data_IF_030731996902
#
_entry.id   IF_030731996902
#
_cell.length_a   1.000
_cell.length_b   1.000
_cell.length_c   1.000
_cell.angle_alpha   90.00
_cell.angle_beta   90.00
_cell.angle_gamma   90.00
#
_symmetry.space_group_name_H-M   'P 1'
#
loop_
_entity.id
_entity.type
_entity.pdbx_description
1 polymer ?
#
# COMPACT_ATOMS: atom_id res chain seq x y z
N UNK A 1 -7.88 -13.75 -1.96
CA UNK A 1 -7.03 -13.20 -1.03
C UNK A 1 -5.39 -13.02 -1.87
N UNK A 2 -5.18 -11.92 -1.75
CA UNK A 2 -3.51 -11.60 -2.07
C UNK A 2 -2.53 -12.63 -1.42
N UNK A 3 -1.41 -12.89 -2.10
CA UNK A 3 -0.53 -13.54 -1.49
C UNK A 3 0.84 -12.67 -1.10
N UNK A 4 0.57 -12.67 0.12
CA UNK A 4 1.41 -12.17 1.00
C UNK A 4 3.07 -13.36 1.27
N UNK A 5 3.95 -12.85 0.72
CA UNK A 5 5.23 -13.77 0.61
C UNK A 5 6.47 -13.13 1.76
N UNK A 6 6.18 -14.45 2.99
CA UNK A 6 7.41 -13.97 3.75
C UNK A 6 8.78 -15.08 3.13
N UNK A 7 9.46 -14.72 4.46
CA UNK A 7 10.84 -15.55 4.43
C UNK A 7 10.87 -17.13 4.50
N UNK A 8 9.61 -17.60 5.34
CA UNK A 8 9.25 -18.57 5.94
C UNK A 8 8.16 -19.35 5.03
N UNK A 9 7.12 -18.51 4.83
CA UNK A 9 5.79 -18.95 3.94
C UNK A 9 4.97 -17.77 2.83
N UNK A 10 4.44 -18.22 2.84
CA UNK A 10 3.04 -17.03 1.40
C UNK A 10 1.25 -17.88 2.51
N UNK A 11 1.34 -16.88 2.29
CA UNK A 11 0.03 -16.37 3.49
C UNK A 11 -1.10 -15.40 2.37
N UNK A 12 -2.51 -15.64 2.37
CA UNK A 12 -3.10 -15.53 1.74
C UNK A 12 -3.84 -14.28 2.42
N UNK A 13 -3.73 -12.70 2.34
CA UNK A 13 -4.01 -11.72 3.25
C UNK A 13 -5.66 -11.05 2.33
N UNK A 14 -6.63 -10.42 3.14
CA UNK A 14 -7.60 -9.56 2.53
C UNK A 14 -6.51 -8.17 2.45
N UNK A 15 -7.30 -7.56 1.40
CA UNK A 15 -6.72 -6.47 0.83
C UNK A 15 -7.47 -5.25 1.29
N UNK A 16 -8.08 -5.36 2.53
CA UNK A 16 -8.41 -4.80 3.68
C UNK A 16 -7.24 -4.61 4.98
N UNK A 17 -6.35 -5.33 4.67
CA UNK A 17 -5.21 -5.25 5.51
C UNK A 17 -4.36 -4.41 5.37
N UNK A 18 -3.87 -3.07 5.87
CA UNK A 18 -2.63 -2.46 5.65
C UNK A 18 -1.20 -3.08 6.79
N UNK A 19 -0.14 -3.42 5.48
CA UNK A 19 0.81 -3.54 5.87
C UNK A 19 1.92 -2.72 6.64
N UNK A 20 2.18 -3.54 7.91
CA UNK A 20 3.00 -2.22 8.57
C UNK A 20 4.09 -3.28 8.78
N UNK A 21 4.60 -4.48 8.57
CA UNK A 21 5.55 -4.70 8.96
C UNK A 21 7.03 -4.56 8.81
N UNK A 22 7.56 -5.07 10.06
CA UNK A 22 8.96 -4.54 10.29
C UNK A 22 9.95 -5.81 10.10
N UNK A 23 11.03 -5.60 9.02
CA UNK A 23 11.80 -6.67 9.53
C UNK A 23 12.67 -5.80 10.24
N UNK A 24 13.58 -6.77 11.30
CA UNK A 24 14.94 -6.59 12.03
C UNK A 24 15.94 -7.47 11.71
N UNK A 25 17.12 -7.27 11.30
CA UNK A 25 18.43 -7.45 11.25
C UNK A 25 19.06 -6.79 12.29
N UNK A 26 20.28 -8.48 12.99
CA UNK A 26 20.96 -7.90 13.83
C UNK A 26 22.11 -8.76 13.67
N UNK A 27 23.29 -8.41 13.36
CA UNK A 27 25.29 -8.97 13.27
C UNK A 27 25.19 -10.00 14.56
N UNK A 28 24.11 -10.34 15.67
CA UNK A 28 24.79 -11.15 16.44
C UNK A 28 23.20 -11.08 17.97
N UNK A 29 23.15 -12.22 18.13
CA UNK A 29 22.14 -12.95 19.17
C UNK A 29 21.99 -12.24 20.35
N UNK A 30 23.11 -11.41 21.09
CA UNK A 30 23.17 -10.81 22.62
C UNK A 30 22.60 -9.62 22.29
N UNK A 31 21.87 -8.97 21.58
CA UNK A 31 21.25 -8.05 21.72
C UNK A 31 21.50 -6.28 21.97
N UNK A 32 23.13 -6.90 22.24
CA UNK A 32 24.13 -5.34 22.15
C UNK A 32 24.47 -5.42 20.05
N UNK A 33 23.34 -5.27 18.97
CA UNK A 33 23.92 -5.18 17.97
C UNK A 33 25.05 -3.80 17.15
N UNK A 34 25.76 -3.71 17.04
CA UNK A 34 26.22 -2.55 16.66
C UNK A 34 26.26 -1.79 15.19
N UNK A 35 25.71 -2.41 15.04
CA UNK A 35 24.46 -2.64 13.20
C UNK A 35 23.41 -3.21 13.38
N UNK A 36 22.18 -2.23 12.87
CA UNK A 36 21.07 -2.78 12.84
C UNK A 36 20.39 -2.03 11.62
N UNK A 37 19.91 -3.76 11.00
CA UNK A 37 19.09 -2.70 9.61
C UNK A 37 17.69 -3.47 10.11
N UNK A 38 16.72 -2.68 9.26
CA UNK A 38 15.56 -1.88 9.20
C UNK A 38 14.68 -2.42 8.25
N UNK A 39 14.02 -3.02 7.91
CA UNK A 39 12.81 -2.53 6.86
C UNK A 39 11.26 -2.62 7.11
N UNK A 40 10.81 -1.08 7.00
CA UNK A 40 9.33 -1.04 7.67
C UNK A 40 8.43 -0.14 5.99
N UNK A 41 7.53 -0.70 6.36
CA UNK A 41 6.24 -0.04 5.73
C UNK A 41 5.44 0.85 5.98
N UNK A 42 5.21 2.22 5.35
CA UNK A 42 4.08 2.85 5.37
C UNK A 42 3.36 3.56 4.29
N UNK A 43 1.74 3.79 4.41
CA UNK A 43 0.67 4.58 3.51
C UNK A 43 1.30 5.77 3.08
N UNK A 44 1.46 5.73 1.54
CA UNK A 44 1.79 7.29 1.13
C UNK A 44 0.61 7.42 0.86
N UNK A 45 0.50 9.14 0.66
CA UNK A 45 -0.42 9.85 -0.24
C UNK A 45 -0.62 10.01 -1.86
N UNK A 46 -2.09 9.71 -2.13
CA UNK A 46 -2.08 10.18 -3.46
C UNK A 46 -1.27 11.08 -4.22
N UNK A 47 -0.44 10.92 -5.01
CA UNK A 47 0.58 12.38 -5.72
C UNK A 47 1.77 12.70 -5.20
N UNK A 48 1.81 12.03 -3.53
CA UNK A 48 3.02 12.27 -3.13
C UNK A 48 4.29 11.95 -3.29
N UNK A 49 5.31 13.05 -3.84
CA UNK A 49 6.96 12.62 -3.98
C UNK A 49 7.51 11.81 -3.12
N UNK A 50 8.32 11.01 -3.57
CA UNK A 50 9.57 10.68 -2.26
C UNK A 50 10.18 11.94 -1.82
N UNK A 51 10.61 12.95 -2.02
CA UNK A 51 11.26 13.97 -1.60
C UNK A 51 9.92 15.04 -0.34
N UNK A 52 8.28 14.37 -0.84
CA UNK A 52 7.87 15.31 0.28
C UNK A 52 7.57 13.94 1.25
N UNK A 53 7.66 12.41 1.44
CA UNK A 53 7.83 11.82 2.14
C UNK A 53 8.93 12.24 2.88
N UNK A 54 9.95 12.20 2.47
CA UNK A 54 10.87 12.92 3.41
C UNK A 54 11.74 13.78 4.37
N UNK A 55 10.65 14.95 3.22
CA UNK A 55 10.91 16.08 4.58
C UNK A 55 9.32 15.82 5.57
N UNK A 56 8.94 15.19 5.19
CA UNK A 56 7.92 14.64 6.54
C UNK A 56 8.35 14.08 7.62
N UNK A 57 8.95 12.96 7.16
CA UNK A 57 9.80 11.90 7.69
C UNK A 57 10.20 12.88 8.45
N UNK A 58 11.37 13.97 8.17
CA UNK A 58 12.77 14.50 8.92
C UNK A 58 12.03 15.67 9.59
N UNK A 59 10.68 15.96 9.49
CA UNK A 59 9.80 17.10 10.61
C UNK A 59 8.93 16.46 11.64
N UNK A 60 8.87 15.35 11.68
CA UNK A 60 8.61 14.29 12.80
C UNK A 60 10.04 13.28 13.74
N UNK A 61 10.74 13.51 12.65
CA UNK A 61 12.20 13.03 13.48
C UNK A 61 12.59 14.23 14.33
N UNK A 62 12.51 15.67 13.85
CA UNK A 62 12.62 17.08 14.66
C UNK A 62 12.05 17.22 16.04
N UNK A 63 11.00 16.97 15.65
CA UNK A 63 10.02 17.04 16.73
C UNK A 63 10.30 15.48 17.85
N UNK A 64 10.07 14.45 17.55
CA UNK A 64 10.05 13.00 18.07
C UNK A 64 11.21 12.42 19.08
N UNK A 65 12.63 12.97 18.44
CA UNK A 65 13.56 12.52 18.82
C UNK A 65 14.79 13.42 19.23
N UNK A 66 15.47 13.36 20.33
CA UNK A 66 16.18 14.71 20.66
C UNK A 66 17.04 15.12 20.34
N UNK A 67 17.62 16.22 20.56
CA UNK A 67 19.05 16.50 20.20
C UNK A 67 19.05 16.14 18.46
N UNK A 68 18.47 15.73 17.64
CA UNK A 68 18.65 15.53 16.43
C UNK A 68 19.36 16.42 15.21
N UNK A 69 19.44 15.93 14.73
CA UNK A 69 20.64 16.74 13.40
C UNK A 69 20.64 15.80 12.11
N UNK A 70 20.48 16.56 11.14
CA UNK A 70 20.23 16.19 9.48
C UNK A 70 21.68 16.14 9.38
N UNK A 71 22.44 15.40 9.16
CA UNK A 71 24.06 15.40 8.40
C UNK A 71 24.04 15.63 7.08
N UNK A 72 22.70 14.96 6.51
CA UNK A 72 23.08 14.94 4.89
C UNK A 72 21.31 14.31 4.03
N UNK A 73 20.86 14.68 2.69
CA UNK A 73 19.91 14.57 2.29
C UNK A 73 20.61 13.81 0.91
N UNK A 74 20.24 12.90 0.44
CA UNK A 74 20.61 12.85 -1.12
C UNK A 74 19.68 12.18 -1.82
N UNK A 75 19.23 12.42 -3.15
CA UNK A 75 18.94 11.50 -3.93
C UNK A 75 19.15 10.46 -4.76
N UNK A 76 18.92 9.21 -4.75
CA UNK A 76 19.63 7.82 -5.50
C UNK A 76 18.20 7.33 -6.37
N UNK A 77 18.85 6.12 -7.09
CA UNK A 77 17.81 5.25 -8.00
C UNK A 77 18.43 3.92 -7.42
N UNK A 78 16.90 2.95 -6.27
CA UNK A 78 17.21 1.94 -6.30
C UNK A 78 16.49 0.59 -7.05
N UNK A 79 17.53 0.21 -7.84
CA UNK A 79 16.49 -0.75 -8.74
C UNK A 79 15.50 0.24 -9.91
N UNK A 80 15.60 0.82 -10.20
CA UNK A 80 15.53 1.57 -11.51
C UNK A 80 14.37 2.88 -10.38
N UNK A 81 13.99 2.62 -9.34
CA UNK A 81 13.26 3.90 -8.62
C UNK A 81 13.77 5.17 -7.97
N UNK A 82 13.15 6.19 -8.14
CA UNK A 82 13.59 7.14 -7.44
C UNK A 82 13.37 7.00 -5.66
N UNK A 83 14.78 7.35 -5.11
CA UNK A 83 14.86 7.41 -3.96
C UNK A 83 15.60 8.50 -3.50
N UNK A 84 15.03 8.80 -1.88
CA UNK A 84 16.09 9.48 -0.88
C UNK A 84 16.51 9.01 0.11
N UNK A 85 17.66 9.24 0.33
CA UNK A 85 18.38 8.74 1.56
C UNK A 85 18.61 9.90 2.58
N UNK A 86 18.11 9.96 4.10
CA UNK A 86 18.64 10.75 4.77
C UNK A 86 19.82 10.23 5.90
N UNK A 87 20.54 11.20 5.70
CA UNK A 87 21.50 10.86 6.92
C UNK A 87 21.62 11.79 8.49
N UNK A 88 21.43 10.74 9.35
CA UNK A 88 21.00 11.79 10.62
C UNK A 88 21.53 11.11 11.73
N UNK A 89 21.77 12.16 13.16
CA UNK A 89 22.18 11.49 14.18
C UNK A 89 20.86 12.01 15.31
N UNK A 90 20.89 11.68 16.45
CA UNK A 90 19.90 11.97 17.51
C UNK A 90 20.29 11.33 18.98
N UNK A 91 19.87 11.88 19.96
CA UNK A 91 20.43 10.88 21.06
C UNK A 91 19.07 10.33 22.13
N UNK A 92 19.09 8.76 22.22
CA UNK A 92 18.58 8.03 22.81
C UNK A 92 19.63 7.65 24.14
N UNK A 93 18.96 8.21 25.02
CA UNK A 93 19.48 8.34 26.50
C UNK A 93 20.90 9.25 26.46
N UNK A 94 22.00 8.41 26.96
CA UNK A 94 23.52 8.75 26.48
C UNK A 94 24.09 8.57 25.36
N UNK A 95 23.49 7.74 25.11
CA UNK A 95 23.93 7.34 23.66
C UNK A 95 23.28 8.45 22.53
N UNK A 96 24.59 8.05 21.48
CA UNK A 96 24.14 9.09 20.32
C UNK A 96 24.59 8.00 19.10
N UNK A 97 23.01 8.12 18.58
CA UNK A 97 22.65 7.21 17.59
C UNK A 97 22.59 7.71 15.93
N UNK A 98 23.32 7.35 15.13
CA UNK A 98 23.31 7.80 14.02
C UNK A 98 22.40 6.77 13.25
N UNK A 99 21.78 7.42 11.76
CA UNK A 99 20.97 6.16 11.30
C UNK A 99 21.09 6.88 9.75
N UNK A 100 20.79 6.04 8.80
CA UNK A 100 20.90 5.92 7.24
C UNK A 100 19.51 5.62 6.84
N UNK A 101 18.43 6.04 6.76
CA UNK A 101 17.14 5.93 5.76
C UNK A 101 16.78 5.92 4.51
N UNK A 102 17.07 5.27 3.89
CA UNK A 102 16.71 5.05 2.43
C UNK A 102 15.03 4.97 2.28
N UNK A 103 14.42 5.79 1.40
CA UNK A 103 13.28 6.15 1.12
C UNK A 103 12.61 5.78 -0.32
N UNK A 104 11.60 5.10 -0.72
CA UNK A 104 11.02 4.15 -1.58
C UNK A 104 9.63 4.66 -1.51
N UNK A 105 8.97 4.75 -2.61
CA UNK A 105 7.77 5.17 -3.02
C UNK A 105 7.15 3.88 -3.98
N UNK A 106 6.38 2.43 -3.35
CA UNK A 106 6.17 1.48 -4.78
C UNK A 106 4.28 1.68 -4.92
N UNK A 107 4.38 1.15 -5.94
CA UNK A 107 2.78 0.71 -6.61
C UNK A 107 1.98 -0.05 -5.24
N UNK A 108 0.90 -0.50 -4.72
CA UNK A 108 0.50 -1.30 -4.54
C UNK A 108 -0.47 -1.98 -5.07
N UNK A 109 -1.00 -3.51 -5.59
CA UNK A 109 -1.74 -4.21 -5.79
C UNK A 109 -3.02 -3.67 -6.33
N UNK A 110 -3.47 -2.84 -4.83
CA UNK A 110 -5.14 -2.45 -4.93
C UNK A 110 -5.15 -1.33 -5.56
N UNK A 111 -4.13 -0.70 -5.92
CA UNK A 111 -4.12 0.56 -6.43
C UNK A 111 -3.53 1.53 -5.65
N UNK A 112 -3.21 1.26 -4.66
CA UNK A 112 -2.78 2.31 -3.57
C UNK A 112 -0.83 2.25 -3.88
N UNK A 113 -0.24 3.37 -2.75
CA UNK A 113 1.24 3.58 -2.83
C UNK A 113 1.42 3.60 -1.33
N UNK A 114 2.48 2.78 -1.08
CA UNK A 114 3.58 2.56 0.50
C UNK A 114 5.18 2.59 0.12
N UNK A 115 5.31 3.45 1.15
CA UNK A 115 6.35 4.09 1.12
C UNK A 115 7.10 2.61 2.16
N UNK A 116 8.59 2.17 1.61
CA UNK A 116 9.31 1.47 1.99
C UNK A 116 10.50 1.96 2.60
N UNK A 117 10.89 1.43 3.72
CA UNK A 117 12.07 2.60 4.39
C UNK A 117 12.81 1.56 5.04
N UNK A 118 14.56 1.78 4.62
CA UNK A 118 15.05 0.75 4.51
C UNK A 118 16.07 1.35 5.57
N UNK A 119 16.66 1.11 6.75
CA UNK A 119 17.32 2.13 7.99
C UNK A 119 18.50 1.09 8.64
N UNK A 120 19.51 1.89 8.31
CA UNK A 120 20.56 1.12 9.25
C UNK A 120 20.74 2.17 10.61
N UNK A 121 21.13 1.52 11.18
CA UNK A 121 21.48 2.29 12.32
C UNK A 121 22.92 2.10 13.49
N UNK A 122 23.24 2.65 13.72
CA UNK A 122 24.84 2.79 14.74
C UNK A 122 24.51 3.29 16.16
N UNK A 123 24.88 2.94 17.10
CA UNK A 123 25.63 3.60 18.43
C UNK A 123 26.54 3.81 18.25
N UNK A 124 26.80 5.38 18.88
CA UNK A 124 28.24 5.91 18.59
C UNK A 124 28.79 6.41 17.39
N UNK A 125 29.22 5.90 16.62
CA UNK A 125 29.74 6.26 15.10
C UNK A 125 29.38 5.31 13.82
N UNK A 126 28.58 5.92 12.92
CA UNK A 126 28.71 5.41 11.39
C UNK A 126 30.28 4.94 10.86
N UNK A 127 30.47 4.49 11.03
CA UNK A 127 32.17 4.12 10.79
C UNK A 127 32.15 3.65 9.25
N UNK A 128 33.37 3.26 8.17
CA UNK A 128 33.17 3.33 7.04
C UNK A 128 32.71 1.45 6.44
N UNK A 129 33.09 0.51 7.72
CA UNK A 129 32.87 -0.51 7.64
C UNK A 129 30.94 -0.68 7.72
N UNK A 130 30.47 -0.20 8.56
CA UNK A 130 28.81 0.06 8.51
C UNK A 130 28.52 0.87 7.62
N UNK A 131 29.61 1.98 6.96
CA UNK A 131 28.81 2.54 5.61
C UNK A 131 29.18 1.46 4.38
N UNK A 132 29.87 0.54 4.72
CA UNK A 132 30.17 -0.11 3.37
C UNK A 132 29.18 -1.27 3.41
N UNK A 133 28.55 -2.21 4.62
CA UNK A 133 27.59 -2.89 4.57
C UNK A 133 26.04 -2.58 4.38
N UNK A 134 25.94 -1.20 4.70
CA UNK A 134 24.83 -0.48 4.21
C UNK A 134 24.53 -0.47 2.62
N UNK A 135 25.60 0.20 2.30
CA UNK A 135 25.81 0.59 0.81
C UNK A 135 25.32 -1.10 0.36
N UNK A 136 26.49 -2.06 0.63
CA UNK A 136 26.09 -3.32 -0.45
C UNK A 136 24.64 -3.62 0.08
N UNK A 137 24.25 -3.54 1.07
CA UNK A 137 22.66 -4.07 1.33
C UNK A 137 21.63 -3.08 0.65
N UNK A 138 22.02 -1.73 0.54
CA UNK A 138 21.22 -0.89 -0.70
C UNK A 138 21.31 -1.30 -2.23
N UNK A 139 22.37 -1.70 -2.87
CA UNK A 139 22.52 -1.92 -4.03
C UNK A 139 22.43 -3.17 -4.34
N UNK A 140 21.86 -3.93 -3.72
CA UNK A 140 21.44 -5.66 -3.98
C UNK A 140 20.50 -5.40 -4.21
N UNK A 141 18.89 -4.68 -3.51
CA UNK A 141 17.67 -4.68 -3.58
C UNK A 141 17.18 -4.40 -4.92
N UNK A 142 16.35 -5.81 -5.04
CA UNK A 142 15.51 -5.72 -6.24
C UNK A 142 14.03 -5.84 -6.05
N UNK A 143 13.42 -4.69 -6.88
CA UNK A 143 11.98 -5.01 -6.59
C UNK A 143 11.30 -6.03 -7.51
N UNK A 144 10.27 -6.36 -7.20
CA UNK A 144 9.44 -7.34 -8.18
C UNK A 144 8.48 -6.75 -9.15
N UNK A 145 8.90 -5.98 -9.78
CA UNK A 145 8.46 -5.30 -11.10
C UNK A 145 7.48 -5.62 -11.51
N UNK A 146 7.73 -6.88 -11.91
CA UNK A 146 6.39 -7.86 -12.92
C UNK A 146 5.31 -8.49 -12.18
N UNK A 147 4.91 -8.23 -11.15
CA UNK A 147 3.64 -8.99 -10.98
C UNK A 147 2.61 -8.23 -10.41
N UNK A 148 2.60 -6.92 -10.75
CA UNK A 148 0.97 -5.95 -9.76
C UNK A 148 0.71 -4.79 -10.23
N UNK A 149 1.41 -4.27 -11.28
CA UNK A 149 0.45 -2.92 -12.20
C UNK A 149 -0.76 -3.94 -12.27
N UNK A 150 -1.69 -3.95 -12.28
CA UNK A 150 -3.14 -4.14 -12.84
C UNK A 150 -3.50 -3.50 -13.65
N UNK A 151 -3.58 -4.00 -14.83
CA UNK A 151 -3.72 -3.26 -16.20
C UNK A 151 -5.33 -2.99 -16.37
N UNK A 152 -5.72 -1.22 -16.44
CA UNK A 152 -6.72 -1.04 -16.37
C UNK A 152 -7.34 -1.90 -18.01
N UNK A 153 -8.58 -2.10 -17.95
CA UNK A 153 -9.57 -2.97 -18.89
C UNK A 153 -10.11 -1.49 -19.51
N UNK A 154 -11.63 -1.72 -19.52
CA UNK A 154 -12.30 -1.50 -20.29
C UNK A 154 -13.13 -0.46 -19.41
N UNK A 155 -13.51 0.99 -20.03
CA UNK A 155 -14.20 1.63 -18.89
C UNK A 155 -15.49 1.30 -18.59
N UNK A 156 -15.79 1.53 -17.71
CA UNK A 156 -17.43 1.50 -17.30
C UNK A 156 -18.50 2.25 -17.55
N UNK A 157 -19.17 1.96 -18.39
CA UNK A 157 -20.33 3.19 -18.84
C UNK A 157 -20.88 3.69 -17.58
N UNK A 158 -21.15 5.33 -17.27
CA UNK A 158 -21.93 5.93 -16.65
C UNK A 158 -22.95 5.68 -16.31
N UNK A 159 -24.03 5.14 -17.22
CA UNK A 159 -25.39 4.78 -17.03
C UNK A 159 -25.46 2.99 -16.98
N UNK A 160 -24.33 2.37 -16.89
CA UNK A 160 -24.26 0.97 -16.47
C UNK A 160 -25.39 0.70 -15.27
N UNK A 161 -26.21 -0.29 -15.34
CA UNK A 161 -27.57 -0.37 -14.55
C UNK A 161 -26.99 -1.67 -13.21
N UNK A 162 -25.84 -2.42 -13.91
CA UNK A 162 -25.71 -3.64 -13.55
C UNK A 162 -25.46 -3.38 -11.43
N UNK A 163 -25.23 -4.51 -10.78
CA UNK A 163 -24.64 -3.91 -9.05
C UNK A 163 -23.16 -3.99 -9.41
N UNK A 164 -22.95 -3.32 -8.08
CA UNK A 164 -21.48 -2.97 -8.05
C UNK A 164 -21.66 -2.60 -6.29
N UNK A 165 -20.05 -3.14 -5.82
CA UNK A 165 -20.08 -3.29 -4.59
C UNK A 165 -18.82 -2.23 -4.27
N UNK A 166 -18.89 -1.36 -2.79
CA UNK A 166 -17.92 -0.65 -2.53
C UNK A 166 -17.78 -1.03 -1.22
N UNK A 167 -16.96 -1.69 -0.92
CA UNK A 167 -15.75 -2.27 0.51
C UNK A 167 -15.17 -0.83 0.95
N UNK A 168 -15.65 -0.34 2.00
CA UNK A 168 -14.87 0.77 3.02
C UNK A 168 -13.66 -0.02 3.76
N UNK A 169 -12.41 0.41 3.45
CA UNK A 169 -11.09 -0.86 4.34
C UNK A 169 -10.91 -0.30 5.39
N UNK A 170 -11.37 0.83 5.94
CA UNK A 170 -11.23 1.40 7.57
C UNK A 170 -12.43 1.05 8.33
N UNK A 171 -13.78 0.91 7.68
CA UNK A 171 -14.90 0.34 8.28
C UNK A 171 -15.25 -1.21 8.13
N UNK A 172 -14.89 -1.59 7.33
CA UNK A 172 -15.26 -3.11 6.74
C UNK A 172 -16.57 -3.40 6.61
N UNK A 173 -17.19 -1.82 5.98
CA UNK A 173 -18.44 -1.94 5.26
C UNK A 173 -18.78 -2.14 4.21
N UNK A 174 -19.58 -3.00 3.87
CA UNK A 174 -20.26 -2.88 2.12
C UNK A 174 -21.41 -2.36 1.86
N UNK A 175 -21.05 -1.50 0.62
CA UNK A 175 -22.22 -0.97 0.25
C UNK A 175 -22.64 -1.72 -1.41
N UNK A 176 -24.24 -2.27 -1.38
CA UNK A 176 -24.30 -2.66 -2.75
C UNK A 176 -25.18 -1.63 -3.18
N UNK A 177 -24.65 -1.20 -4.66
CA UNK A 177 -25.24 -0.19 -5.76
C UNK A 177 -25.71 -0.84 -6.75
N UNK A 178 -27.22 -0.39 -7.32
CA UNK A 178 -28.03 -0.35 -8.05
C UNK A 178 -27.66 0.36 -9.14
N UNK A 179 -26.61 0.43 -10.10
CA UNK A 179 -26.01 1.57 -11.38
C UNK A 179 -24.93 2.06 -10.81
N UNK A 180 -24.16 2.63 -11.48
CA UNK A 180 -22.85 3.39 -11.77
C UNK A 180 -23.19 5.21 -11.03
N UNK A 181 -24.54 5.45 -10.75
CA UNK A 181 -24.73 6.69 -10.75
C UNK A 181 -24.95 6.68 -9.23
N UNK A 182 -25.19 5.64 -8.78
CA UNK A 182 -26.21 5.12 -7.48
C UNK A 182 -24.69 5.18 -6.57
N UNK A 183 -23.82 4.46 -7.21
CA UNK A 183 -22.17 4.45 -6.80
C UNK A 183 -21.57 5.46 -6.55
N UNK A 184 -21.70 6.89 -7.60
CA UNK A 184 -20.53 7.51 -7.72
C UNK A 184 -21.65 8.80 -6.89
N UNK A 185 -23.06 8.99 -6.80
CA UNK A 185 -23.40 9.61 -5.97
C UNK A 185 -23.44 9.61 -4.14
N UNK A 186 -22.94 7.78 -3.60
CA UNK A 186 -22.70 7.84 -2.46
C UNK A 186 -21.25 8.07 -1.96
N UNK A 187 -20.19 7.07 -3.04
CA UNK A 187 -19.18 7.35 -2.91
C UNK A 187 -18.32 8.37 -2.52
N UNK A 188 -17.17 8.65 -1.26
CA UNK A 188 -16.38 9.35 -1.48
C UNK A 188 -15.42 9.70 -2.58
N UNK A 189 -14.96 10.18 -3.78
CA UNK A 189 -14.16 9.94 -4.55
C UNK A 189 -12.75 10.46 -4.06
N UNK A 190 -12.75 11.32 -3.19
CA UNK A 190 -11.20 11.54 -2.94
C UNK A 190 -10.90 10.42 -2.11
N UNK A 191 -11.67 9.55 -1.30
CA UNK A 191 -11.07 8.26 -0.79
C UNK A 191 -10.74 7.22 -0.95
N UNK A 192 -11.44 7.25 -2.20
CA UNK A 192 -12.08 6.26 -3.02
C UNK A 192 -10.71 6.21 -4.05
N UNK A 193 -10.05 7.19 -4.64
CA UNK A 193 -9.10 7.30 -5.09
C UNK A 193 -7.71 6.94 -4.17
N UNK A 194 -7.75 7.01 -3.00
CA UNK A 194 -6.25 6.71 -2.39
C UNK A 194 -6.62 5.08 -1.58
N UNK A 195 -7.24 4.65 -2.29
CA UNK A 195 -7.68 3.02 -2.05
C UNK A 195 -8.23 3.00 -0.93
N UNK A 196 -9.01 3.62 -0.15
CA UNK A 196 -9.61 3.34 0.95
C UNK A 196 -11.05 2.62 0.47
N UNK A 197 -11.05 2.47 -0.79
CA UNK A 197 -12.78 1.75 -0.63
C UNK A 197 -12.07 0.56 -2.02
N UNK A 198 -12.41 -0.60 -1.83
CA UNK A 198 -12.24 -1.69 -2.87
C UNK A 198 -13.51 -1.51 -3.66
N UNK A 199 -13.62 -2.01 -4.91
CA UNK A 199 -14.45 -1.84 -5.60
C UNK A 199 -14.53 -2.74 -6.75
N UNK A 200 -15.97 -3.15 -6.88
CA UNK A 200 -16.14 -4.26 -7.78
C UNK A 200 -17.42 -4.77 -8.24
N UNK A 201 -17.47 -5.44 -9.69
CA UNK A 201 -18.46 -5.52 -10.31
C UNK A 201 -19.34 -6.62 -9.46
N UNK A 202 -20.53 -6.46 -10.47
CA UNK A 202 -21.62 -7.52 -10.29
C UNK A 202 -21.20 -9.11 -10.21
N UNK A 203 -20.43 -9.68 -10.96
CA UNK A 203 -19.45 -10.66 -10.90
C UNK A 203 -18.20 -10.78 -9.92
N UNK A 204 -18.38 -9.63 -9.14
CA UNK A 204 -16.99 -9.99 -8.14
C UNK A 204 -15.54 -9.77 -8.69
N UNK A 205 -15.56 -9.03 -9.63
CA UNK A 205 -14.39 -8.90 -10.13
C UNK A 205 -13.68 -6.94 -9.62
N UNK A 206 -12.37 -7.46 -9.94
CA UNK A 206 -11.72 -5.77 -9.11
C UNK A 206 -12.21 -4.81 -10.04
N UNK A 207 -12.38 -3.75 -9.62
CA UNK A 207 -12.60 -2.02 -10.24
C UNK A 207 -12.10 -1.25 -9.61
N UNK A 208 -11.54 -0.47 -10.66
CA UNK A 208 -10.51 0.58 -9.72
C UNK A 208 -11.01 2.14 -10.59
N UNK A 209 -11.11 2.94 -9.81
CA UNK A 209 -11.24 4.58 -10.17
C UNK A 209 -9.85 5.15 -10.84
N UNK A 210 -10.13 5.61 -12.25
CA UNK A 210 -9.11 6.03 -12.87
C UNK A 210 -9.35 6.97 -13.77
N UNK A 211 -8.09 7.74 -14.06
CA UNK A 211 -8.35 9.18 -14.88
C UNK A 211 -8.80 8.98 -16.28
N UNK A 212 -9.95 9.33 -17.12
CA UNK A 212 -10.08 9.59 -18.63
C UNK A 212 -9.29 10.00 -19.15
N UNK A 213 -8.50 9.66 -20.24
CA UNK A 213 -7.73 10.04 -21.11
C UNK A 213 -8.38 10.77 -21.68
N UNK A 214 -7.15 11.82 -21.96
CA UNK A 214 -7.69 13.40 -22.87
C UNK A 214 -8.93 14.18 -22.33
N UNK A 215 -9.17 14.09 -20.98
CA UNK A 215 -10.33 15.06 -20.12
C UNK A 215 -9.79 16.18 -19.99
N UNK A 216 -10.14 17.27 -20.15
CA UNK A 216 -9.59 18.99 -19.35
C UNK A 216 -10.75 19.19 -18.76
N UNK A 217 -11.24 20.02 -17.51
CA UNK A 217 -10.35 19.48 -16.25
C UNK A 217 -10.41 17.76 -16.64
N UNK A 218 -9.97 16.83 -15.99
CA UNK A 218 -8.89 15.57 -15.99
C UNK A 218 -10.68 14.73 -14.66
N UNK A 219 -11.32 13.95 -16.19
CA UNK A 219 -12.50 13.24 -15.40
C UNK A 219 -12.18 11.94 -14.80
N UNK A 220 -12.79 11.46 -13.65
CA UNK A 220 -12.51 9.83 -13.59
C UNK A 220 -13.24 8.94 -13.66
N UNK A 221 -13.40 7.75 -14.43
CA UNK A 221 -14.39 6.99 -14.24
C UNK A 221 -13.73 5.25 -13.43
N UNK A 222 -15.00 4.58 -13.72
CA UNK A 222 -14.73 3.20 -13.10
C UNK A 222 -14.12 2.31 -14.03
N UNK A 223 -13.16 1.25 -14.00
CA UNK A 223 -12.38 1.03 -15.40
C UNK A 223 -12.47 -0.76 -14.34
N UNK A 224 -12.85 -1.87 -15.36
CA UNK A 224 -12.02 -2.95 -15.16
C UNK A 224 -10.56 -3.31 -14.94
N UNK A 225 -10.52 -4.05 -14.31
CA UNK A 225 -8.70 -4.08 -13.77
C UNK A 225 -8.78 -5.91 -14.35
N UNK A 226 -7.64 -5.65 -15.06
CA UNK A 226 -6.83 -7.72 -15.44
C UNK A 226 -6.69 -8.23 -14.28
N UNK A 227 -7.34 -9.91 -14.35
CA UNK A 227 -7.69 -10.30 -13.36
C UNK A 227 -6.29 -10.62 -12.59
N UNK A 228 -6.00 -10.16 -11.18
CA UNK A 228 -4.80 -10.51 -10.42
C UNK A 228 -5.87 -11.27 -9.72
N UNK A 229 -4.99 -13.01 -9.81
CA UNK A 229 -5.58 -13.71 -8.98
C UNK A 229 -5.71 -13.30 -6.85
N UNK A 230 -6.72 -13.79 -6.04
CA UNK A 230 -6.43 -12.94 -4.98
C UNK A 230 -7.57 -11.39 -4.29
N UNK A 231 -7.83 -10.88 -5.77
CA UNK A 231 -8.38 -9.37 -5.57
C UNK A 231 -9.86 -9.89 -5.64
N UNK A 232 -10.79 -10.78 -5.52
CA UNK A 232 -12.00 -10.65 -5.80
C UNK A 232 -12.77 -10.46 -4.64
N UNK A 233 -14.01 -9.89 -4.60
CA UNK A 233 -14.88 -9.54 -3.62
C UNK A 233 -15.24 -10.53 -3.06
N UNK A 234 -15.36 -11.93 -2.96
CA UNK A 234 -16.11 -12.96 -2.53
C UNK A 234 -14.88 -13.44 -1.49
N UNK A 235 -13.44 -13.28 -1.22
CA UNK A 235 -12.48 -13.49 -1.03
C UNK A 235 -12.36 -12.44 0.00
N UNK A 236 -12.92 -10.87 0.25
CA UNK A 236 -12.82 -10.44 1.24
C UNK A 236 -14.36 -10.41 1.92
N UNK A 237 -15.30 -10.85 1.84
CA UNK A 237 -16.59 -11.15 2.38
C UNK A 237 -16.13 -11.57 4.01
N UNK A 238 -14.94 -12.46 4.41
CA UNK A 238 -15.22 -12.47 5.46
C UNK A 238 -15.07 -11.69 6.66
N UNK A 239 -14.17 -10.68 6.15
CA UNK A 239 -13.91 -9.30 6.70
C UNK A 239 -15.02 -8.45 6.87
N UNK A 240 -15.66 -7.91 6.45
CA UNK A 240 -16.95 -7.53 6.29
C UNK A 240 -17.97 -7.80 7.38
N UNK A 241 -18.30 -6.50 8.22
CA UNK A 241 -18.86 -6.05 9.48
C UNK A 241 -20.33 -5.72 9.00
N UNK A 242 -20.80 -5.19 8.39
CA UNK A 242 -21.96 -4.83 7.84
C UNK A 242 -22.00 -4.64 6.48
N UNK A 243 -23.02 -5.29 6.08
CA UNK A 243 -23.32 -5.57 4.30
C UNK A 243 -24.60 -4.39 4.01
N UNK A 244 -24.61 -3.21 3.55
CA UNK A 244 -25.88 -2.28 3.38
C UNK A 244 -26.24 -2.49 1.86
N UNK A 245 -27.25 -3.43 1.81
CA UNK A 245 -27.65 -3.76 0.35
C UNK A 245 -29.00 -4.34 0.55
N UNK A 246 -29.81 -4.63 -0.38
CA UNK A 246 -31.32 -4.61 -1.04
C UNK A 246 -31.38 -6.24 -0.36
N UNK A 247 -32.95 -6.42 -0.33
CA UNK A 247 -33.30 -8.24 -0.06
C UNK A 247 -32.76 -8.88 -0.64
N UNK A 248 -31.48 -10.12 0.02
CA UNK A 248 -31.12 -11.12 -0.88
C UNK A 248 -29.52 -10.61 -1.12
N UNK A 249 -28.76 -9.74 -0.39
CA UNK A 249 -27.59 -9.36 -0.82
C UNK A 249 -27.22 -8.11 0.42
N UNK A 250 -27.67 -8.57 1.45
CA UNK A 250 -27.94 -7.65 2.80
C UNK A 250 -27.04 -8.06 3.73
N UNK A 251 -26.08 -9.60 3.58
CA UNK A 251 -25.66 -10.42 4.17
C UNK A 251 -24.38 -11.20 3.48
N UNK A 252 -22.99 -11.62 4.24
CA UNK A 252 -21.97 -12.36 3.68
C UNK A 252 -22.20 -13.15 2.23
N UNK A 253 -23.05 -13.81 3.40
CA UNK A 253 -23.51 -15.25 2.40
C UNK A 253 -24.64 -15.49 1.66
N UNK A 254 -25.50 -14.31 1.58
CA UNK A 254 -26.20 -14.21 0.41
C UNK A 254 -25.08 -13.48 -0.81
N UNK A 255 -24.63 -12.16 -0.67
CA UNK A 255 -23.52 -12.01 -1.49
C UNK A 255 -22.93 -13.40 -2.16
N UNK A 256 -21.81 -14.38 -1.33
CA UNK A 256 -21.44 -15.44 -1.53
C UNK A 256 -22.04 -16.25 -2.60
N UNK A 257 -23.37 -16.96 -2.33
CA UNK A 257 -24.76 -17.32 -3.04
C UNK A 257 -25.20 -16.41 -4.59
N UNK A 258 -25.23 -15.43 -4.07
CA UNK A 258 -25.30 -14.66 -5.58
C UNK A 258 -24.21 -14.29 -6.54
N UNK A 259 -22.99 -14.45 -6.16
CA UNK A 259 -21.52 -14.54 -6.87
C UNK A 259 -21.56 -16.34 -7.74
N UNK A 260 -21.74 -16.93 -6.59
CA UNK A 260 -21.98 -18.20 -7.06
C UNK A 260 -22.76 -18.47 -8.23
N UNK A 261 -24.03 -18.18 -8.17
CA UNK A 261 -25.07 -18.28 -8.92
C UNK A 261 -24.89 -17.77 -10.59
N UNK A 262 -24.07 -16.41 -10.36
CA UNK A 262 -23.64 -16.10 -11.62
C UNK A 262 -22.89 -16.61 -12.46
N UNK A 263 -22.06 -17.38 -11.99
CA UNK A 263 -20.88 -18.04 -12.48
C UNK A 263 -21.17 -19.18 -13.01
N UNK A 264 -22.05 -19.44 -12.84
CA UNK A 264 -22.79 -20.63 -13.44
C UNK A 264 -23.69 -20.74 -14.59
N UNK A 265 -24.00 -19.41 -14.88
CA UNK A 265 -25.17 -18.41 -15.76
C UNK A 265 -24.64 -17.97 -16.82
N UNK A 266 -23.02 -17.86 -16.87
CA UNK A 266 -22.15 -17.51 -17.66
C UNK A 266 -21.11 -18.63 -18.40
#
# INVERSE_FOLDING_TARGET
MADYILQEATLALPDVFKDRTMNLFTLNDTGASEFTFVVSRAGAKNGETVQAVAARIARELEVTVPEFHMEATQQKLIDGEPAVELFYRFKNGNVLIFQRQTIIILDEPSGGKKVVCYIGTCPGEFNELYQKQYQDIIASIRFHHNQHEATLGEMIRPDNPDLFFALDTESCNLDVFSGVQALYRSLPLQRAREGLYLLYAQDGSPLRIAPVPDTQPIRYALWSVATIPGHHLEQQLSICRTVNGPQGLASPEQILAFLTRQRTSS
#
